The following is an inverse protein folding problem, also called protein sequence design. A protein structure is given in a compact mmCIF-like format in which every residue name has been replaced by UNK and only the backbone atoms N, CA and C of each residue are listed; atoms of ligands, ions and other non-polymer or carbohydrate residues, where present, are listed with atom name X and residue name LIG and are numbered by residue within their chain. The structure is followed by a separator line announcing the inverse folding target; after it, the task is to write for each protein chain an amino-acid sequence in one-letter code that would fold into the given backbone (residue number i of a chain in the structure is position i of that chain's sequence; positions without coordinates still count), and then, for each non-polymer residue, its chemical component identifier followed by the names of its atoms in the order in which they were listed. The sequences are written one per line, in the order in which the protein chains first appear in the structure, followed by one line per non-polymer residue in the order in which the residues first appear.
data_IF_768035787803
#
_entry.id   IF_768035787803
#
_cell.length_a   1.000
_cell.length_b   1.000
_cell.length_c   1.000
_cell.angle_alpha   90.00
_cell.angle_beta   90.00
_cell.angle_gamma   90.00
#
_symmetry.space_group_name_H-M   'P 1'
#
loop_
_entity.id
_entity.type
_entity.pdbx_description
1 polymer ?
#
# COMPACT_ATOMS: atom_id res chain seq x y z
N UNK A 1 35.73 -52.06 -17.59
CA UNK A 1 34.82 -52.04 -16.82
C UNK A 1 34.82 -50.25 -16.34
N UNK A 2 34.54 -49.92 -17.91
CA UNK A 2 33.89 -48.12 -17.73
C UNK A 2 32.44 -48.04 -16.68
N UNK A 3 32.94 -47.27 -16.14
CA UNK A 3 31.75 -46.72 -14.82
C UNK A 3 30.83 -45.31 -15.44
N UNK A 4 30.38 -45.68 -16.62
CA UNK A 4 29.47 -44.24 -16.94
C UNK A 4 29.32 -43.74 -15.62
N UNK A 5 28.99 -42.33 -15.17
CA UNK A 5 28.45 -41.60 -14.29
C UNK A 5 27.71 -40.77 -14.60
N UNK A 6 26.51 -41.02 -14.86
CA UNK A 6 25.34 -40.13 -14.90
C UNK A 6 24.81 -38.67 -13.94
N UNK A 7 25.43 -37.63 -14.58
CA UNK A 7 25.29 -36.89 -13.96
C UNK A 7 23.88 -36.24 -14.17
N UNK A 8 22.73 -37.00 -13.61
CA UNK A 8 21.46 -36.01 -14.05
C UNK A 8 21.39 -34.13 -13.41
N UNK A 9 21.68 -33.47 -14.26
CA UNK A 9 21.30 -32.07 -13.97
C UNK A 9 19.91 -31.63 -13.94
N UNK A 10 20.02 -31.40 -12.60
CA UNK A 10 18.47 -31.42 -12.22
C UNK A 10 18.06 -29.57 -12.56
N UNK A 11 17.39 -29.30 -13.67
CA UNK A 11 16.80 -28.20 -14.31
C UNK A 11 16.04 -27.53 -13.34
N UNK A 12 16.83 -26.74 -12.24
CA UNK A 12 15.55 -25.76 -11.68
C UNK A 12 15.06 -25.09 -12.41
N UNK A 13 14.03 -25.30 -13.17
CA UNK A 13 13.23 -24.30 -13.82
C UNK A 13 13.19 -23.39 -12.39
N UNK A 14 13.43 -22.32 -12.07
CA UNK A 14 12.78 -21.39 -11.37
C UNK A 14 11.70 -20.19 -12.34
N UNK A 15 10.81 -20.79 -11.88
CA UNK A 15 9.44 -20.46 -12.57
C UNK A 15 9.27 -19.03 -11.40
N UNK A 16 10.26 -17.74 -11.87
CA UNK A 16 9.93 -16.63 -11.28
C UNK A 16 8.66 -16.35 -11.14
N UNK A 17 7.55 -16.09 -10.37
CA UNK A 17 6.84 -15.45 -10.15
C UNK A 17 6.99 -13.91 -10.94
N UNK A 18 6.53 -14.02 -12.06
CA UNK A 18 6.36 -12.39 -12.58
C UNK A 18 5.61 -11.58 -11.93
N UNK A 19 6.24 -10.69 -10.60
CA UNK A 19 5.57 -10.14 -10.15
C UNK A 19 4.67 -8.61 -11.12
N UNK A 20 3.58 -9.39 -11.30
CA UNK A 20 2.93 -8.28 -12.46
C UNK A 20 3.41 -6.75 -11.95
N UNK A 21 3.90 -6.32 -13.44
CA UNK A 21 3.88 -4.82 -13.42
C UNK A 21 3.36 -4.24 -13.11
N UNK A 22 2.95 -2.63 -12.71
CA UNK A 22 2.05 -1.53 -12.57
C UNK A 22 1.64 -1.42 -14.36
N UNK A 23 0.38 -1.43 -14.01
CA UNK A 23 -0.29 -0.59 -15.30
C UNK A 23 0.11 0.55 -16.00
N UNK A 24 0.18 0.35 -17.18
CA UNK A 24 0.91 1.99 -17.48
C UNK A 24 0.31 3.66 -17.03
N UNK A 25 -1.25 2.85 -16.65
CA UNK A 25 -1.95 4.18 -16.22
C UNK A 25 -1.69 4.56 -14.78
N UNK A 26 -0.93 3.47 -13.97
CA UNK A 26 -0.62 3.80 -12.78
C UNK A 26 0.81 4.34 -12.79
N UNK A 27 1.99 3.59 -13.47
CA UNK A 27 3.02 4.52 -13.98
C UNK A 27 2.85 5.99 -14.42
N UNK A 28 2.02 6.43 -15.17
CA UNK A 28 2.07 7.85 -15.31
C UNK A 28 1.21 8.37 -14.80
N UNK A 29 0.14 7.74 -13.19
CA UNK A 29 -0.22 8.76 -12.26
C UNK A 29 1.07 9.08 -11.54
N UNK A 30 1.98 7.37 -11.36
CA UNK A 30 3.14 7.83 -10.28
C UNK A 30 4.58 8.98 -10.83
N UNK A 31 4.34 8.96 -11.94
CA UNK A 31 5.24 9.95 -12.52
C UNK A 31 4.90 11.26 -12.68
N UNK A 32 3.75 11.86 -12.42
CA UNK A 32 3.48 13.02 -11.72
C UNK A 32 3.65 13.80 -10.43
N UNK A 33 3.87 12.20 -9.92
CA UNK A 33 3.75 12.67 -8.10
C UNK A 33 5.09 11.89 -7.21
N UNK A 34 6.05 12.27 -8.38
CA UNK A 34 7.28 12.31 -7.92
C UNK A 34 7.70 13.54 -6.76
N UNK A 35 8.14 13.14 -5.41
CA UNK A 35 8.47 14.20 -4.55
C UNK A 35 7.43 15.74 -3.90
N UNK A 36 6.36 14.84 -4.36
CA UNK A 36 5.11 15.35 -4.45
C UNK A 36 4.39 15.36 -2.74
N UNK A 37 4.12 16.54 -2.19
CA UNK A 37 3.53 17.04 -0.87
C UNK A 37 2.07 17.36 -1.83
N UNK A 38 0.95 17.41 -0.90
CA UNK A 38 -0.02 17.76 -1.55
C UNK A 38 -0.49 18.37 0.16
N UNK A 39 -1.09 19.08 0.38
CA UNK A 39 -1.83 20.21 1.35
C UNK A 39 -2.99 20.79 1.28
N UNK A 40 -3.79 19.84 1.48
CA UNK A 40 -5.78 20.51 1.29
C UNK A 40 -5.80 21.41 3.04
N UNK A 41 -6.42 22.34 2.40
CA UNK A 41 -6.65 23.46 3.63
C UNK A 41 -8.28 23.82 3.20
N UNK A 42 -8.60 23.38 4.67
CA UNK A 42 -10.24 23.83 4.57
C UNK A 42 -10.35 24.95 5.25
N UNK A 43 -11.42 26.00 4.98
CA UNK A 43 -11.81 27.11 5.87
C UNK A 43 -13.07 27.35 6.36
N UNK A 44 -13.28 27.48 7.57
CA UNK A 44 -14.78 27.85 8.00
C UNK A 44 -15.18 29.08 7.60
N UNK A 45 -16.69 28.71 7.26
CA UNK A 45 -17.23 29.87 6.63
C UNK A 45 -17.98 31.05 6.80
N UNK A 46 -17.96 30.95 8.28
CA UNK A 46 -18.69 31.35 9.40
C UNK A 46 -17.12 32.19 9.86
N UNK A 47 -16.16 32.08 10.45
CA UNK A 47 -15.19 31.97 11.52
C UNK A 47 -14.03 32.79 10.40
N UNK A 48 -13.67 32.30 8.82
CA UNK A 48 -12.68 32.68 8.31
C UNK A 48 -11.20 32.05 8.70
N UNK A 49 -11.40 31.14 9.67
CA UNK A 49 -10.44 30.24 9.81
C UNK A 49 -10.19 29.26 9.10
N UNK A 50 -8.76 29.31 9.00
CA UNK A 50 -7.92 28.09 7.73
C UNK A 50 -7.12 27.22 8.89
N UNK A 51 -7.54 25.52 8.19
CA UNK A 51 -6.48 24.89 9.03
C UNK A 51 -6.09 23.90 8.07
N UNK A 52 -4.97 23.47 8.15
CA UNK A 52 -4.51 21.81 7.33
C UNK A 52 -5.90 20.93 7.67
N UNK A 53 -6.06 20.19 6.40
CA UNK A 53 -7.71 18.68 6.77
C UNK A 53 -6.71 17.90 6.46
N UNK A 54 -5.95 17.76 5.17
CA UNK A 54 -5.10 16.67 4.96
C UNK A 54 -3.86 16.75 4.40
N UNK A 55 -2.63 15.90 4.73
CA UNK A 55 -1.52 16.03 4.23
C UNK A 55 -0.78 14.67 3.68
N UNK A 56 -0.57 14.82 2.22
CA UNK A 56 -0.35 13.21 1.32
C UNK A 56 1.10 14.01 0.94
N UNK A 57 2.11 12.74 1.13
CA UNK A 57 3.36 12.93 0.86
C UNK A 57 3.56 11.52 -0.13
N UNK A 58 4.70 11.59 -1.17
CA UNK A 58 4.97 10.67 -2.30
C UNK A 58 5.99 10.87 -2.21
N UNK A 59 6.99 9.86 -2.02
CA UNK A 59 8.68 9.55 -2.30
C UNK A 59 8.75 9.85 -3.84
N UNK A 60 10.52 9.66 -4.38
CA UNK A 60 10.91 9.53 -5.63
C UNK A 60 10.59 9.15 -6.81
N UNK A 61 9.65 7.80 -6.33
CA UNK A 61 9.01 6.57 -7.14
C UNK A 61 7.55 7.34 -7.35
N UNK A 62 6.96 8.42 -6.73
CA UNK A 62 6.00 8.79 -6.66
C UNK A 62 4.89 7.55 -6.09
N UNK A 63 5.19 7.37 -4.83
CA UNK A 63 4.39 6.02 -4.06
C UNK A 63 3.77 7.07 -3.01
N UNK A 64 2.39 7.01 -2.36
CA UNK A 64 2.10 7.50 -1.09
C UNK A 64 2.86 6.73 -0.29
N UNK A 65 3.77 7.78 0.81
CA UNK A 65 4.45 6.88 1.96
C UNK A 65 3.76 7.74 3.45
N UNK A 66 2.57 8.81 3.17
CA UNK A 66 2.40 9.19 4.48
C UNK A 66 1.31 9.86 3.76
N UNK A 67 -0.03 9.75 5.03
CA UNK A 67 -0.93 10.76 4.68
C UNK A 67 -1.22 11.11 6.46
N UNK A 68 -1.76 12.19 6.27
CA UNK A 68 -2.13 12.48 7.73
C UNK A 68 -2.99 13.49 7.74
N UNK A 69 -4.67 13.20 8.50
CA UNK A 69 -5.63 13.86 8.51
C UNK A 69 -5.74 14.71 9.41
N UNK A 70 -6.19 15.94 9.47
CA UNK A 70 -6.43 16.89 10.67
C UNK A 70 -7.80 17.13 11.21
N UNK A 71 -8.21 17.90 11.81
CA UNK A 71 -9.34 18.88 11.97
C UNK A 71 -8.41 20.42 12.58
N UNK A 72 -9.71 21.37 12.86
CA UNK A 72 -9.62 22.82 13.25
C UNK A 72 -8.70 22.59 15.15
N UNK A 73 -8.12 21.39 15.11
CA UNK A 73 -8.00 20.84 16.73
C UNK A 73 -6.61 20.05 16.64
N UNK A 74 -5.86 19.80 15.29
CA UNK A 74 -4.72 19.32 15.01
C UNK A 74 -4.76 17.71 14.21
N UNK A 75 -4.08 16.94 14.11
CA UNK A 75 -3.78 15.85 14.29
C UNK A 75 -4.58 14.46 14.67
N UNK A 76 -5.46 14.10 13.99
CA UNK A 76 -6.56 12.93 13.80
C UNK A 76 -6.33 11.49 13.94
N UNK A 77 -5.43 11.37 12.75
CA UNK A 77 -4.81 10.07 12.34
C UNK A 77 -3.54 10.41 11.42
N UNK A 78 -2.89 9.47 11.46
CA UNK A 78 -1.70 9.05 10.36
C UNK A 78 -1.09 7.94 9.94
N UNK A 79 -1.00 7.77 9.02
CA UNK A 79 -0.66 6.37 7.77
C UNK A 79 0.28 6.54 6.86
N UNK A 80 1.04 5.66 7.66
CA UNK A 80 2.49 5.46 6.30
C UNK A 80 2.38 4.08 5.50
N UNK A 81 3.05 3.87 4.85
CA UNK A 81 2.87 2.88 4.05
C UNK A 81 4.54 2.58 3.53
N UNK A 82 4.34 1.00 3.79
CA UNK A 82 5.42 0.09 3.45
C UNK A 82 5.16 -0.77 1.91
N UNK A 83 6.52 -0.38 1.28
CA UNK A 83 6.19 -1.06 -0.26
C UNK A 83 7.06 -2.41 -0.49
N UNK A 84 6.41 -3.38 -1.23
CA UNK A 84 7.13 -4.48 -1.76
C UNK A 84 8.06 -4.22 -2.66
N UNK A 85 9.22 -4.27 -2.72
CA UNK A 85 10.46 -4.03 -3.51
C UNK A 85 10.46 -4.70 -4.67
N UNK A 86 9.91 -5.64 -5.47
CA UNK A 86 9.58 -6.62 -6.40
C UNK A 86 8.67 -6.42 -7.10
N UNK A 87 7.17 -6.08 -6.39
CA UNK A 87 5.82 -5.86 -6.78
C UNK A 87 5.67 -4.65 -6.94
N UNK A 88 5.93 -3.60 -5.69
CA UNK A 88 5.85 -2.15 -5.89
C UNK A 88 4.77 -1.97 -5.03
N UNK A 89 3.73 -3.00 -4.94
CA UNK A 89 2.94 -2.68 -4.09
C UNK A 89 2.85 -2.67 -2.74
N UNK A 90 1.36 -2.09 -2.49
CA UNK A 90 1.74 -1.96 -0.58
C UNK A 90 1.78 -2.94 0.01
N UNK A 91 2.42 -3.35 0.81
CA UNK A 91 2.58 -5.01 1.98
C UNK A 91 2.11 -4.28 3.11
N UNK A 92 2.30 -3.55 3.75
CA UNK A 92 2.24 -2.85 5.13
C UNK A 92 1.68 -1.20 5.36
N UNK A 93 0.61 -0.98 6.13
CA UNK A 93 0.59 0.24 6.87
C UNK A 93 0.14 -0.01 8.29
N UNK A 94 1.10 1.41 8.61
CA UNK A 94 0.54 1.60 10.06
C UNK A 94 0.14 2.85 9.98
N UNK A 95 -1.41 2.41 11.08
CA UNK A 95 -2.21 3.77 11.19
C UNK A 95 -1.65 4.18 12.78
N UNK A 96 -1.90 5.51 13.08
CA UNK A 96 -1.11 6.41 14.50
C UNK A 96 -2.72 6.68 14.80
N UNK A 97 -2.76 6.99 15.91
CA UNK A 97 -3.90 7.69 16.71
C UNK A 97 -2.95 9.65 16.70
N UNK A 98 -4.05 10.28 17.29
CA UNK A 98 -3.84 11.89 17.12
C UNK A 98 -2.74 11.97 17.73
N UNK A 99 -2.37 10.82 18.84
CA UNK A 99 -1.04 11.15 19.38
C UNK A 99 0.28 10.60 19.30
N UNK A 100 0.05 10.27 18.22
CA UNK A 100 1.15 9.24 17.29
C UNK A 100 1.85 8.12 17.84
N UNK A 101 1.00 7.25 18.62
CA UNK A 101 0.71 6.07 19.05
C UNK A 101 0.29 5.02 17.83
N UNK A 102 1.12 4.00 17.58
CA UNK A 102 0.52 2.84 16.14
C UNK A 102 -1.27 2.22 17.03
N UNK A 103 -1.97 2.73 16.35
CA UNK A 103 -3.88 1.94 16.64
C UNK A 103 -4.01 1.08 15.63
N UNK A 104 -3.05 0.57 14.97
CA UNK A 104 -3.48 -0.78 13.57
C UNK A 104 -2.57 -0.88 12.74
N UNK A 105 -2.03 -1.86 12.89
CA UNK A 105 -1.06 -2.34 11.42
C UNK A 105 -1.98 -2.98 10.77
N UNK A 106 -1.81 -3.10 9.06
CA UNK A 106 -2.52 -3.21 8.08
C UNK A 106 -1.67 -4.25 7.07
N UNK A 107 -1.89 -5.38 6.65
CA UNK A 107 -1.08 -5.90 5.83
C UNK A 107 -1.60 -6.61 4.71
N UNK A 108 -1.44 -7.31 3.43
CA UNK A 108 -1.70 -7.26 2.25
C UNK A 108 -1.48 -8.23 1.46
N UNK A 109 -2.52 -9.28 1.06
CA UNK A 109 -2.12 -9.92 0.18
C UNK A 109 -2.81 -9.28 -1.25
N UNK A 110 -2.20 -10.12 -2.16
CA UNK A 110 -2.68 -9.66 -3.51
C UNK A 110 -3.15 -10.57 -4.58
N UNK A 111 -3.70 -10.61 -5.68
CA UNK A 111 -4.90 -11.49 -6.38
C UNK A 111 -3.12 -11.81 -7.71
N UNK A 112 -2.75 -12.44 -8.61
CA UNK A 112 -2.28 -12.59 -9.50
C UNK A 112 -2.44 -10.96 -10.52
N UNK A 113 -3.57 -10.97 -10.69
CA UNK A 113 -4.26 -9.86 -11.28
C UNK A 113 -4.20 -8.22 -10.86
N UNK A 114 -3.12 -8.52 -9.60
CA UNK A 114 -2.51 -7.01 -8.89
C UNK A 114 -3.72 -6.44 -7.77
N UNK A 115 -4.80 -7.21 -8.23
CA UNK A 115 -6.45 -6.99 -7.02
C UNK A 115 -6.02 -7.09 -5.68
N UNK A 116 -6.40 -6.30 -4.76
CA UNK A 116 -6.52 -6.81 -3.23
C UNK A 116 -6.97 -8.12 -3.45
N UNK A 117 -6.38 -8.73 -2.56
CA UNK A 117 -7.28 -10.35 -1.98
C UNK A 117 -7.62 -10.24 -0.39
N UNK A 118 -6.72 -9.96 0.20
CA UNK A 118 -6.91 -9.99 1.77
C UNK A 118 -6.63 -8.86 2.30
N UNK A 119 -7.18 -7.97 3.45
CA UNK A 119 -6.24 -7.33 4.30
C UNK A 119 -6.29 -7.67 6.01
N UNK A 120 -5.04 -8.02 6.49
CA UNK A 120 -4.73 -8.22 8.01
C UNK A 120 -4.76 -7.42 8.56
N UNK A 121 -5.62 -6.79 9.75
CA UNK A 121 -5.63 -5.57 10.89
C UNK A 121 -5.07 -6.15 12.41
N UNK A 122 -4.13 -5.77 12.25
CA UNK A 122 -3.33 -6.51 13.66
C UNK A 122 -3.47 -5.13 14.64
N UNK A 123 -3.67 -5.36 16.04
CA UNK A 123 -3.41 -4.33 17.01
C UNK A 123 -2.12 -3.96 17.16
N UNK A 124 -1.91 -3.07 18.07
CA UNK A 124 -0.51 -2.67 18.68
C UNK A 124 0.61 -3.75 19.14
N UNK A 125 -0.18 -5.03 19.90
CA UNK A 125 0.26 -5.99 20.42
C UNK A 125 0.79 -7.17 19.58
N UNK A 126 0.52 -6.88 18.09
CA UNK A 126 0.42 -8.12 17.31
C UNK A 126 -0.35 -9.01 17.10
N UNK A 127 -1.29 -9.03 18.24
CA UNK A 127 -2.80 -9.57 17.76
C UNK A 127 -3.75 -9.66 16.48
N UNK A 128 -4.26 -10.17 15.32
CA UNK A 128 -4.85 -10.40 15.01
C UNK A 128 -6.01 -10.04 15.07
N UNK A 129 -6.66 -8.55 14.90
CA UNK A 129 -7.94 -7.97 15.34
C UNK A 129 -8.87 -8.90 14.14
N UNK A 130 -9.30 -8.88 12.56
CA UNK A 130 -9.69 -8.72 11.93
C UNK A 130 -9.29 -9.13 10.49
N UNK A 131 -9.77 -10.00 9.48
CA UNK A 131 -9.59 -10.31 8.06
C UNK A 131 -10.67 -9.93 7.10
N UNK A 132 -10.17 -8.74 6.08
CA UNK A 132 -10.47 -8.12 5.33
C UNK A 132 -10.84 -9.35 4.11
N UNK A 133 -11.41 -9.79 3.18
CA UNK A 133 -11.64 -10.45 2.21
C UNK A 133 -12.71 -9.51 1.00
N UNK A 134 -11.43 -9.51 -0.42
CA UNK A 134 -12.27 -9.39 -1.24
C UNK A 134 -12.69 -10.02 -2.29
N UNK A 135 -13.68 -9.35 -2.80
CA UNK A 135 -14.53 -10.30 -3.44
C UNK A 135 -14.74 -8.96 -5.05
N UNK A 136 -14.21 -9.80 -6.02
CA UNK A 136 -14.83 -8.66 -7.09
C UNK A 136 -15.36 -9.74 -7.87
N UNK A 137 -16.56 -9.05 -8.54
CA UNK A 137 -18.19 -9.55 -8.99
C UNK A 137 -18.01 -8.58 -10.68
N UNK A 138 -17.70 -8.86 -11.60
CA UNK A 138 -17.96 -8.43 -12.79
C UNK A 138 -19.88 -8.49 -13.37
N UNK A 139 -20.63 -7.89 -12.92
CA UNK A 139 -22.07 -8.19 -14.22
C UNK A 139 -21.10 -8.32 -15.54
N UNK A 140 -22.37 -9.30 -16.48
CA UNK A 140 -22.36 -9.17 -17.62
C UNK A 140 -23.05 -8.31 -18.05
N UNK A 141 -22.23 -7.25 -19.16
CA UNK A 141 -22.70 -6.39 -19.77
C UNK A 141 -23.92 -7.20 -20.75
N UNK A 142 -25.31 -6.96 -20.73
CA UNK A 142 -26.05 -7.18 -21.88
C UNK A 142 -25.71 -6.15 -23.11
#
# INVERSE_FOLDING_TARGET
MKRLLFVVLALFVAQGLAAQALSPEELAKRAKRKNLTVKEWNTDSNKKQRWLDNLKVYDEKGRKIEEIEYNQFGQIERETCEYDPVSDRVIREVVYDDRNKVKLVRKYEYNDDGTKHKQYNYLPNGKLYSVKVFEYIFSDSE
#
